data_IF_838305110504
#
_entry.id   IF_838305110504
#
_cell.length_a   1.000
_cell.length_b   1.000
_cell.length_c   1.000
_cell.angle_alpha   90.00
_cell.angle_beta   90.00
_cell.angle_gamma   90.00
#
_symmetry.space_group_name_H-M   'P 1'
#
loop_
_entity.id
_entity.type
_entity.pdbx_description
1 polymer ?
#
# COMPACT_ATOMS: atom_id res chain seq x y z
N UNK A 1 -25.77 18.53 -80.76
CA UNK A 1 -25.93 19.84 -80.26
C UNK A 1 -24.39 19.71 -79.15
N UNK A 2 -23.09 19.38 -79.73
CA UNK A 2 -21.81 18.76 -78.58
C UNK A 2 -21.68 20.20 -78.01
N UNK A 3 -21.96 20.10 -76.36
CA UNK A 3 -21.29 21.51 -76.07
C UNK A 3 -19.68 21.25 -75.58
N UNK A 4 -18.67 21.76 -76.56
CA UNK A 4 -17.66 22.19 -76.08
C UNK A 4 -17.63 22.68 -74.72
N UNK A 5 -17.70 22.12 -74.06
CA UNK A 5 -17.37 21.86 -72.20
C UNK A 5 -15.65 22.91 -72.60
N UNK A 6 -15.74 23.73 -72.20
CA UNK A 6 -14.65 25.08 -71.86
C UNK A 6 -13.31 24.40 -71.33
N UNK A 7 -12.22 23.94 -72.05
CA UNK A 7 -10.92 23.23 -71.38
C UNK A 7 -10.92 23.25 -70.18
N UNK A 8 -10.88 24.73 -69.77
CA UNK A 8 -11.04 25.38 -68.26
C UNK A 8 -11.80 24.54 -67.33
N UNK A 9 -13.29 23.98 -67.42
CA UNK A 9 -13.77 23.14 -66.55
C UNK A 9 -13.33 21.71 -66.67
N UNK A 10 -12.86 21.30 -67.72
CA UNK A 10 -12.00 19.76 -67.28
C UNK A 10 -10.85 19.73 -66.71
N UNK A 11 -10.32 21.10 -66.35
CA UNK A 11 -8.94 20.88 -65.74
C UNK A 11 -9.96 21.39 -64.23
N UNK A 12 -10.25 22.29 -63.79
CA UNK A 12 -11.04 22.08 -62.59
C UNK A 12 -11.39 20.87 -61.97
N UNK A 13 -12.47 20.12 -62.64
CA UNK A 13 -12.50 18.98 -62.11
C UNK A 13 -11.55 17.62 -62.46
N UNK A 14 -10.95 17.75 -63.12
CA UNK A 14 -9.38 16.82 -62.53
C UNK A 14 -8.92 17.25 -61.61
N UNK A 15 -8.16 18.46 -61.25
CA UNK A 15 -8.23 18.65 -59.45
C UNK A 15 -8.72 18.70 -58.31
N UNK A 16 -10.46 18.58 -58.61
CA UNK A 16 -10.86 18.26 -57.49
C UNK A 16 -11.01 16.31 -57.51
N UNK A 17 -11.01 15.98 -58.64
CA UNK A 17 -10.89 14.12 -58.22
C UNK A 17 -9.63 13.90 -57.74
N UNK A 18 -8.60 15.01 -58.29
CA UNK A 18 -6.97 14.43 -57.74
C UNK A 18 -7.40 14.57 -55.97
N UNK A 19 -7.67 15.81 -55.22
CA UNK A 19 -7.57 15.98 -54.02
C UNK A 19 -9.15 15.08 -53.08
N UNK A 20 -10.16 14.60 -53.96
CA UNK A 20 -10.91 13.52 -53.52
C UNK A 20 -9.98 12.25 -53.54
N UNK A 21 -9.42 12.06 -54.32
CA UNK A 21 -8.36 10.60 -54.27
C UNK A 21 -7.25 10.81 -53.19
N UNK A 22 -6.55 11.67 -53.06
CA UNK A 22 -5.74 11.94 -52.25
C UNK A 22 -6.28 11.81 -50.63
N UNK A 23 -7.18 12.70 -50.69
CA UNK A 23 -7.59 12.30 -49.22
C UNK A 23 -8.61 11.23 -48.97
N UNK A 24 -8.74 10.21 -49.75
CA UNK A 24 -9.36 9.05 -49.56
C UNK A 24 -8.13 7.88 -49.27
N UNK A 25 -6.72 8.31 -50.07
CA UNK A 25 -5.98 7.56 -49.69
C UNK A 25 -4.80 8.07 -48.90
N UNK A 26 -5.72 9.11 -48.03
CA UNK A 26 -4.52 9.71 -46.91
C UNK A 26 -3.16 10.22 -47.02
N UNK A 27 -3.03 10.64 -48.80
CA UNK A 27 -1.95 11.24 -49.29
C UNK A 27 -1.96 12.42 -49.22
N UNK A 28 -1.41 13.71 -48.44
CA UNK A 28 -1.25 14.79 -48.01
C UNK A 28 -0.42 15.29 -48.84
N UNK A 29 0.37 14.71 -49.67
CA UNK A 29 1.90 15.01 -50.35
C UNK A 29 1.52 16.28 -51.61
N UNK A 30 -0.32 16.21 -52.04
CA UNK A 30 -0.96 16.75 -53.36
C UNK A 30 -0.57 18.46 -52.48
N UNK A 31 0.28 18.91 -53.74
CA UNK A 31 0.18 20.39 -53.88
C UNK A 31 0.46 20.73 -54.90
N UNK A 32 -0.63 22.29 -55.04
CA UNK A 32 -1.21 22.99 -56.66
C UNK A 32 0.27 23.85 -56.66
N UNK A 33 1.05 24.03 -57.86
CA UNK A 33 1.95 25.27 -57.75
C UNK A 33 0.69 26.57 -58.44
N UNK A 34 1.27 27.49 -57.43
CA UNK A 34 0.20 28.35 -57.60
C UNK A 34 0.50 29.51 -58.96
N UNK A 35 2.05 29.26 -58.83
CA UNK A 35 2.51 30.46 -59.99
C UNK A 35 2.33 30.47 -61.21
N UNK A 36 1.71 29.61 -61.94
CA UNK A 36 1.38 29.31 -63.49
C UNK A 36 -0.02 29.85 -63.81
N UNK A 37 -0.56 29.59 -62.43
CA UNK A 37 -2.13 29.66 -62.33
C UNK A 37 -2.84 31.35 -62.56
N UNK A 38 -3.83 31.47 -62.84
CA UNK A 38 -4.71 33.08 -62.98
C UNK A 38 -5.84 32.98 -63.13
N UNK A 39 -6.27 34.04 -62.15
CA UNK A 39 -7.74 33.89 -61.91
C UNK A 39 -8.92 33.16 -61.22
N UNK A 40 -9.59 32.44 -61.63
CA UNK A 40 -10.60 31.45 -61.13
C UNK A 40 -9.60 29.81 -60.63
N UNK A 41 -8.78 29.54 -61.39
CA UNK A 41 -7.97 28.82 -61.48
C UNK A 41 -7.16 28.51 -60.05
N UNK A 42 -6.48 29.69 -59.73
CA UNK A 42 -5.81 30.37 -59.20
C UNK A 42 -6.55 29.62 -57.75
N UNK A 43 -7.54 30.74 -57.45
CA UNK A 43 -8.55 30.25 -56.29
C UNK A 43 -8.75 29.18 -55.80
N UNK A 44 -9.11 28.46 -56.82
CA UNK A 44 -9.47 26.99 -56.57
C UNK A 44 -8.55 25.96 -56.02
N UNK A 45 -7.38 26.12 -56.78
CA UNK A 45 -6.19 25.89 -56.42
C UNK A 45 -5.37 26.04 -55.24
N UNK A 46 -5.60 27.33 -54.15
CA UNK A 46 -5.59 27.87 -53.02
C UNK A 46 -6.64 27.01 -52.40
N UNK A 47 -7.94 27.48 -52.86
CA UNK A 47 -9.15 26.07 -51.13
C UNK A 47 -8.19 25.00 -51.39
N UNK A 48 -7.59 24.49 -52.35
CA UNK A 48 -7.70 22.84 -52.51
C UNK A 48 -6.58 22.67 -51.58
N UNK A 49 -5.35 23.23 -51.93
CA UNK A 49 -4.32 23.40 -51.17
C UNK A 49 -4.83 23.68 -49.48
N UNK A 50 -5.63 24.71 -48.82
CA UNK A 50 -5.64 25.09 -48.01
C UNK A 50 -6.28 23.90 -47.39
N UNK A 51 -7.72 23.05 -47.64
CA UNK A 51 -8.14 21.81 -47.42
C UNK A 51 -7.21 20.76 -47.60
N UNK A 52 -6.58 20.01 -48.00
CA UNK A 52 -5.70 19.15 -47.99
C UNK A 52 -4.61 19.62 -47.03
N UNK A 53 -4.28 20.79 -46.29
CA UNK A 53 -3.04 21.28 -45.39
C UNK A 53 -3.88 21.22 -44.34
N UNK A 54 -5.00 21.09 -43.61
CA UNK A 54 -5.89 21.17 -42.71
C UNK A 54 -6.39 19.49 -42.51
N UNK A 55 -6.65 18.94 -43.36
CA UNK A 55 -6.29 17.44 -43.15
C UNK A 55 -5.01 17.07 -42.88
N UNK A 56 -4.23 17.14 -43.38
CA UNK A 56 -2.70 17.16 -43.12
C UNK A 56 -2.37 17.33 -41.49
N UNK A 57 -2.64 18.85 -41.24
CA UNK A 57 -3.06 19.01 -39.46
C UNK A 57 -3.40 18.33 -38.68
N UNK A 58 -4.80 18.08 -38.85
CA UNK A 58 -6.18 16.88 -38.37
C UNK A 58 -5.19 15.85 -37.88
N UNK A 59 -4.68 15.26 -39.20
CA UNK A 59 -3.48 13.70 -38.96
C UNK A 59 -2.98 13.77 -38.12
N UNK A 60 -1.63 14.56 -38.75
CA UNK A 60 -0.60 14.48 -37.81
C UNK A 60 -0.71 14.89 -36.28
N UNK A 61 -1.66 15.44 -35.86
CA UNK A 61 -2.21 15.79 -34.34
C UNK A 61 -2.51 14.83 -33.66
N UNK A 62 -3.78 13.89 -34.80
CA UNK A 62 -4.57 12.75 -34.05
C UNK A 62 -2.94 11.89 -34.12
N UNK A 63 -1.93 11.43 -34.85
CA UNK A 63 -1.59 10.73 -34.39
C UNK A 63 0.15 11.11 -33.44
N UNK A 64 0.32 12.45 -33.24
CA UNK A 64 1.11 12.66 -32.50
C UNK A 64 0.49 12.52 -31.12
N UNK A 65 -1.00 12.87 -30.87
CA UNK A 65 -2.18 12.13 -29.59
C UNK A 65 -1.81 11.05 -29.31
N UNK A 66 -1.89 9.99 -30.33
CA UNK A 66 -1.86 8.52 -30.21
C UNK A 66 -0.76 7.84 -29.85
N UNK A 67 0.64 8.47 -30.27
CA UNK A 67 2.22 8.29 -29.39
C UNK A 67 2.25 9.37 -28.43
N UNK A 68 1.86 9.90 -28.06
CA UNK A 68 1.74 10.82 -26.62
C UNK A 68 0.77 9.24 -25.66
N UNK A 69 -0.12 8.96 -25.97
CA UNK A 69 -1.10 8.64 -25.13
C UNK A 69 -0.12 6.99 -24.97
N UNK A 70 0.43 6.59 -26.18
CA UNK A 70 1.45 4.97 -25.98
C UNK A 70 2.21 5.48 -25.30
N UNK A 71 2.89 6.25 -25.12
CA UNK A 71 4.40 6.85 -24.82
C UNK A 71 3.74 6.32 -23.42
N UNK A 72 2.96 7.75 -22.71
CA UNK A 72 2.72 7.79 -21.40
C UNK A 72 1.95 6.43 -20.62
N UNK A 73 1.46 5.33 -21.70
CA UNK A 73 0.77 4.07 -21.23
C UNK A 73 1.49 3.30 -20.83
N UNK A 74 3.03 3.23 -21.77
CA UNK A 74 3.94 2.37 -21.64
C UNK A 74 4.81 2.90 -20.31
N UNK A 75 5.24 3.50 -19.64
CA UNK A 75 5.52 4.14 -19.02
C UNK A 75 5.16 4.30 -17.83
N UNK A 76 4.25 3.55 -17.47
CA UNK A 76 3.38 3.60 -16.03
C UNK A 76 4.05 2.07 -16.01
N UNK A 77 4.77 1.92 -14.94
CA UNK A 77 5.58 0.46 -14.29
C UNK A 77 4.04 -0.51 -14.09
N UNK A 78 3.11 -0.40 -13.93
CA UNK A 78 2.05 -1.16 -13.68
C UNK A 78 1.30 -1.68 -14.86
N UNK A 79 1.41 -3.05 -15.03
CA UNK A 79 0.38 -3.95 -16.16
C UNK A 79 -0.96 -3.44 -16.25
N UNK A 80 -1.03 -2.88 -17.43
CA UNK A 80 -2.88 -2.42 -18.01
C UNK A 80 -2.80 -3.22 -18.97
N UNK A 81 -4.63 -3.99 -18.79
CA UNK A 81 -4.81 -5.03 -19.62
C UNK A 81 -6.41 -4.07 -20.04
N UNK A 82 -6.75 -3.77 -21.36
CA UNK A 82 -8.21 -3.82 -21.58
C UNK A 82 -9.08 -4.77 -22.28
N UNK A 83 -10.14 -5.72 -21.54
CA UNK A 83 -11.11 -6.33 -22.35
C UNK A 83 -12.37 -6.04 -22.68
N UNK A 84 -12.97 -6.49 -23.43
CA UNK A 84 -14.83 -6.54 -23.63
C UNK A 84 -14.94 -7.58 -22.10
N UNK A 85 -16.30 -7.41 -21.93
CA UNK A 85 -17.31 -8.26 -21.16
C UNK A 85 -17.19 -9.75 -20.95
N UNK A 86 -16.40 -10.36 -22.43
CA UNK A 86 -15.89 -11.57 -22.26
C UNK A 86 -14.93 -12.19 -21.91
N UNK A 87 -13.52 -11.28 -21.56
CA UNK A 87 -12.42 -11.14 -21.55
C UNK A 87 -11.56 -11.39 -22.66
N UNK A 88 -11.88 -10.90 -23.96
CA UNK A 88 -11.24 -10.92 -24.92
C UNK A 88 -10.32 -9.27 -24.89
N UNK A 89 -9.01 -10.14 -25.17
CA UNK A 89 -7.78 -8.52 -24.97
C UNK A 89 -7.95 -7.55 -26.02
N UNK A 90 -8.56 -6.62 -26.32
CA UNK A 90 -8.41 -5.19 -27.25
C UNK A 90 -6.90 -4.78 -27.10
N UNK A 91 -6.18 -4.49 -25.60
CA UNK A 91 -5.22 -3.49 -25.36
C UNK A 91 -3.99 -4.08 -23.84
N UNK A 92 -2.81 -3.88 -24.58
CA UNK A 92 -1.83 -4.54 -23.00
C UNK A 92 -0.89 -3.43 -23.34
N UNK A 93 -0.36 -3.13 -22.45
CA UNK A 93 0.89 -2.38 -22.38
C UNK A 93 2.43 -2.94 -22.53
N UNK A 94 3.01 -2.61 -23.05
CA UNK A 94 4.87 -3.22 -22.78
C UNK A 94 4.73 -3.77 -21.86
N UNK A 95 4.75 -3.29 -19.82
CA UNK A 95 4.86 -3.74 -19.10
C UNK A 95 4.21 -4.68 -18.93
N UNK A 96 2.39 -5.36 -19.29
CA UNK A 96 1.93 -6.10 -19.33
C UNK A 96 2.12 -6.94 -20.07
N UNK A 97 2.98 -7.29 -21.37
CA UNK A 97 3.12 -7.75 -22.14
C UNK A 97 4.32 -8.75 -21.93
N UNK A 98 5.95 -7.60 -21.57
CA UNK A 98 7.00 -8.04 -21.00
C UNK A 98 7.07 -8.54 -19.28
N UNK A 99 6.26 -8.33 -18.67
CA UNK A 99 5.82 -9.14 -17.08
C UNK A 99 5.04 -10.23 -16.87
N UNK A 100 4.47 -10.67 -17.71
CA UNK A 100 3.54 -11.35 -17.34
C UNK A 100 3.46 -12.61 -18.45
N UNK A 101 3.50 -12.72 -20.19
CA UNK A 101 3.56 -13.69 -21.38
C UNK A 101 4.55 -13.59 -22.13
N UNK A 102 5.50 -12.49 -21.77
CA UNK A 102 6.85 -12.29 -23.18
C UNK A 102 6.24 -11.85 -24.51
N UNK A 103 5.18 -12.17 -24.94
CA UNK A 103 4.34 -11.87 -25.86
C UNK A 103 2.72 -11.29 -26.15
N UNK A 104 2.43 -10.77 -27.09
CA UNK A 104 1.04 -10.57 -27.15
C UNK A 104 -0.03 -11.47 -26.81
N UNK A 105 -0.63 -11.71 -26.18
CA UNK A 105 -1.98 -12.69 -25.65
C UNK A 105 -3.36 -11.82 -26.39
N UNK A 106 -4.43 -12.39 -26.70
CA UNK A 106 -5.68 -12.40 -27.10
C UNK A 106 -6.69 -12.44 -26.33
N UNK A 107 -6.87 -13.42 -25.51
CA UNK A 107 -7.64 -13.64 -24.42
C UNK A 107 -7.12 -13.64 -22.71
N UNK A 108 -8.12 -13.51 -21.89
CA UNK A 108 -8.01 -13.87 -20.58
C UNK A 108 -7.12 -14.98 -20.30
N UNK A 109 -8.08 -15.91 -20.79
CA UNK A 109 -7.46 -17.00 -20.31
C UNK A 109 -5.97 -17.55 -20.69
N UNK A 110 -5.55 -17.04 -21.46
CA UNK A 110 -3.65 -17.29 -21.55
C UNK A 110 -2.99 -16.70 -20.64
N UNK A 111 -3.77 -16.14 -19.69
CA UNK A 111 -2.69 -15.95 -18.83
C UNK A 111 -2.99 -16.69 -17.83
N UNK A 112 -3.63 -18.23 -17.79
CA UNK A 112 -3.21 -19.20 -16.53
C UNK A 112 -1.89 -19.80 -16.09
N UNK A 113 -1.25 -19.70 -17.56
CA UNK A 113 0.37 -19.97 -16.67
C UNK A 113 1.08 -19.32 -16.13
N UNK A 114 0.62 -17.60 -15.98
CA UNK A 114 1.06 -16.93 -15.12
C UNK A 114 0.68 -17.42 -13.49
N UNK A 115 -0.90 -17.66 -13.69
CA UNK A 115 -1.54 -18.14 -12.67
C UNK A 115 -3.28 -18.42 -12.55
N UNK A 116 -3.34 -19.92 -12.73
CA UNK A 116 -4.20 -20.85 -12.89
C UNK A 116 -5.38 -20.36 -12.60
N UNK A 117 -5.97 -19.41 -11.40
CA UNK A 117 -7.13 -18.85 -10.99
C UNK A 117 -7.27 -17.12 -11.38
N UNK A 118 -6.27 -16.53 -12.16
CA UNK A 118 -6.22 -15.36 -12.74
C UNK A 118 -6.97 -15.11 -13.54
N UNK A 119 -7.59 -15.77 -14.44
CA UNK A 119 -8.51 -15.60 -15.33
C UNK A 119 -9.96 -15.34 -14.61
N UNK A 120 -10.15 -16.32 -14.17
CA UNK A 120 -11.26 -16.60 -13.26
C UNK A 120 -11.94 -15.20 -12.42
N UNK A 121 -10.85 -15.02 -11.46
CA UNK A 121 -10.31 -13.64 -10.60
C UNK A 121 -10.97 -12.48 -11.67
N UNK A 122 -10.15 -12.21 -12.47
CA UNK A 122 -10.41 -10.78 -13.14
C UNK A 122 -11.84 -10.82 -13.92
N UNK A 123 -12.19 -12.17 -14.61
CA UNK A 123 -13.54 -12.03 -14.88
C UNK A 123 -14.54 -11.64 -13.87
N UNK A 124 -14.48 -12.02 -12.58
CA UNK A 124 -15.78 -11.79 -11.59
C UNK A 124 -15.51 -10.44 -11.04
N UNK A 125 -13.94 -9.91 -11.30
CA UNK A 125 -13.81 -9.07 -10.60
C UNK A 125 -14.87 -7.34 -10.73
N UNK A 126 -15.39 -6.77 -9.60
CA UNK A 126 -16.70 -6.22 -10.06
C UNK A 126 -16.12 -4.77 -10.06
N UNK A 127 -16.08 -3.35 -10.75
CA UNK A 127 -15.39 -2.09 -10.88
C UNK A 127 -15.54 -1.80 -9.32
N UNK A 128 -13.66 -1.41 -9.14
CA UNK A 128 -13.49 -0.73 -7.95
C UNK A 128 -12.77 -1.51 -6.99
N UNK A 129 -13.02 -2.78 -7.44
CA UNK A 129 -12.79 -3.66 -6.68
C UNK A 129 -11.39 -4.12 -6.28
N UNK A 130 -10.62 -4.12 -5.25
CA UNK A 130 -9.09 -5.04 -5.16
C UNK A 130 -9.20 -6.17 -4.66
N UNK A 131 -8.39 -7.31 -6.11
CA UNK A 131 -8.15 -8.55 -4.89
C UNK A 131 -6.29 -8.35 -5.21
N UNK A 132 -5.90 -9.23 -4.27
CA UNK A 132 -4.29 -10.00 -4.58
C UNK A 132 -3.75 -11.08 -4.64
N UNK A 133 -3.01 -11.22 -5.77
CA UNK A 133 -2.83 -12.49 -6.57
C UNK A 133 -1.37 -12.50 -6.04
N UNK A 134 -0.73 -13.63 -6.38
CA UNK A 134 0.69 -14.20 -6.74
C UNK A 134 0.73 -14.48 -8.12
N UNK A 135 1.62 -13.82 -8.60
CA UNK A 135 1.67 -14.10 -10.05
C UNK A 135 2.94 -14.83 -9.99
N UNK A 136 2.97 -15.93 -11.44
CA UNK A 136 4.38 -16.10 -12.04
C UNK A 136 5.08 -14.73 -13.19
N UNK A 137 5.87 -13.65 -12.89
CA UNK A 137 6.14 -12.92 -13.96
C UNK A 137 7.35 -13.08 -14.58
N UNK A 138 7.88 -12.57 -15.54
CA UNK A 138 9.07 -12.68 -16.00
C UNK A 138 10.18 -11.48 -15.53
N UNK A 139 11.54 -11.51 -15.03
CA UNK A 139 12.49 -10.51 -14.56
C UNK A 139 13.69 -10.69 -15.40
N UNK A 140 13.74 -10.46 -16.97
CA UNK A 140 14.56 -10.71 -17.33
C UNK A 140 14.33 -12.15 -18.58
N UNK A 141 15.58 -12.81 -18.06
CA UNK A 141 15.26 -14.75 -18.74
C UNK A 141 14.84 -15.37 -17.54
N UNK A 142 14.44 -14.82 -16.10
CA UNK A 142 14.14 -15.96 -14.88
C UNK A 142 12.42 -15.82 -14.59
N UNK A 143 11.81 -16.51 -14.21
CA UNK A 143 10.45 -16.55 -13.39
C UNK A 143 10.74 -16.91 -12.31
N UNK A 144 10.04 -15.54 -11.82
CA UNK A 144 9.43 -15.25 -10.18
C UNK A 144 8.36 -14.94 -10.03
N UNK A 145 8.38 -15.76 -9.09
CA UNK A 145 6.81 -14.91 -8.14
C UNK A 145 6.46 -14.07 -7.45
N UNK A 146 5.73 -13.18 -7.29
CA UNK A 146 5.66 -11.44 -7.31
C UNK A 146 4.35 -11.13 -6.87
N UNK A 147 3.82 -10.67 -5.93
CA UNK A 147 2.48 -10.59 -5.19
C UNK A 147 2.34 -8.92 -6.17
N UNK A 148 1.12 -9.42 -6.73
CA UNK A 148 -0.14 -8.20 -7.70
C UNK A 148 -1.51 -7.86 -6.72
N UNK A 149 -1.46 -6.72 -7.13
CA UNK A 149 -2.84 -6.11 -6.46
C UNK A 149 -3.33 -5.55 -7.84
N UNK A 150 -4.74 -6.33 -7.74
CA UNK A 150 -5.69 -6.86 -9.12
C UNK A 150 -6.51 -5.29 -8.85
N UNK A 151 -6.81 -4.12 -9.52
CA UNK A 151 -7.71 -3.33 -9.68
C UNK A 151 -8.95 -3.51 -10.99
N UNK A 152 -9.82 -3.20 -11.09
CA UNK A 152 -10.48 -3.05 -12.13
C UNK A 152 -11.43 -1.93 -11.99
N UNK A 153 -11.38 -1.21 -13.41
CA UNK A 153 -12.75 0.21 -13.99
C UNK A 153 -13.12 -0.20 -15.02
N UNK A 154 -14.49 0.03 -14.88
CA UNK A 154 -15.08 -0.25 -16.16
C UNK A 154 -15.42 1.34 -17.18
N UNK A 155 -15.29 1.01 -18.45
CA UNK A 155 -15.44 1.90 -19.14
C UNK A 155 -16.38 1.64 -20.56
N UNK A 156 -16.89 3.16 -21.08
CA UNK A 156 -17.88 2.98 -22.24
C UNK A 156 -17.50 3.43 -23.49
N UNK A 157 -16.99 3.17 -24.58
CA UNK A 157 -16.58 3.68 -25.85
C UNK A 157 -17.38 3.22 -27.05
N UNK A 158 -17.97 3.84 -27.70
CA UNK A 158 -18.35 3.35 -29.29
C UNK A 158 -19.64 2.37 -29.20
N UNK A 159 -20.79 2.33 -27.84
CA UNK A 159 -21.26 1.50 -27.91
C UNK A 159 -21.03 0.00 -27.67
N UNK A 160 -19.99 -0.15 -27.06
CA UNK A 160 -19.65 -1.49 -26.51
C UNK A 160 -18.77 -1.07 -24.66
N UNK A 161 -18.82 -2.02 -24.05
CA UNK A 161 -18.17 -1.95 -22.45
C UNK A 161 -17.18 -2.79 -22.72
N UNK A 162 -15.92 -1.87 -21.92
CA UNK A 162 -14.23 -2.30 -21.18
C UNK A 162 -13.98 -2.24 -20.11
N UNK A 163 -13.01 -3.29 -19.77
CA UNK A 163 -12.53 -3.41 -18.30
C UNK A 163 -11.49 -3.02 -18.81
N UNK A 164 -10.60 -2.14 -17.66
CA UNK A 164 -9.24 -1.88 -17.66
C UNK A 164 -9.49 -2.15 -16.38
N UNK A 165 -8.10 -3.23 -16.51
CA UNK A 165 -7.45 -3.79 -15.50
C UNK A 165 -6.07 -3.61 -15.13
N UNK A 166 -5.11 -3.03 -13.71
CA UNK A 166 -4.39 -2.29 -13.36
C UNK A 166 -3.76 -3.57 -12.56
N UNK A 167 -2.82 -3.84 -12.64
CA UNK A 167 -2.50 -4.84 -11.68
C UNK A 167 -0.71 -4.53 -11.48
N UNK A 168 -0.46 -3.78 -10.29
CA UNK A 168 0.07 -2.87 -9.37
C UNK A 168 1.16 -4.31 -8.79
N UNK A 169 2.58 -4.26 -9.35
CA UNK A 169 3.52 -5.39 -8.51
C UNK A 169 3.35 -4.42 -7.08
N UNK A 170 3.52 -4.99 -5.72
CA UNK A 170 3.44 -4.44 -4.20
C UNK A 170 4.26 -5.49 -3.80
N UNK A 171 5.11 -6.12 -4.43
CA UNK A 171 6.58 -6.55 -4.23
C UNK A 171 7.69 -5.32 -3.57
N UNK A 172 7.95 -4.16 -4.56
CA UNK A 172 8.40 -3.51 -4.34
C UNK A 172 8.26 -2.11 -3.54
N UNK A 173 6.82 -1.93 -3.23
CA UNK A 173 6.28 -1.19 -1.73
C UNK A 173 6.37 -1.82 -0.71
N UNK A 174 6.41 -3.10 -0.18
CA UNK A 174 6.35 -3.62 0.33
C UNK A 174 7.74 -4.22 1.10
N UNK A 175 8.26 -4.55 0.35
CA UNK A 175 10.20 -4.41 0.60
C UNK A 175 10.70 -3.33 0.92
N UNK A 176 10.68 -2.14 0.00
CA UNK A 176 10.53 -0.47 0.64
C UNK A 176 10.45 -0.16 2.14
N UNK A 177 9.04 -0.18 2.33
CA UNK A 177 8.31 -0.41 3.74
C UNK A 177 9.26 -0.83 4.60
N UNK A 178 9.76 -2.14 4.18
CA UNK A 178 9.97 -3.05 5.16
C UNK A 178 11.62 -2.53 5.41
N UNK A 179 11.89 -2.66 4.33
CA UNK A 179 13.61 -1.80 4.19
C UNK A 179 13.85 -0.96 4.83
N UNK A 180 13.19 0.09 4.93
CA UNK A 180 12.91 1.30 5.64
C UNK A 180 12.87 1.80 7.10
N UNK A 181 12.03 0.50 7.40
CA UNK A 181 11.61 0.25 8.82
C UNK A 181 12.78 -0.27 9.57
N UNK A 182 13.20 -1.10 8.87
CA UNK A 182 14.05 -2.13 9.34
C UNK A 182 15.81 -1.33 9.69
N UNK A 183 16.13 -0.01 8.35
CA UNK A 183 16.83 1.13 8.68
C UNK A 183 16.72 1.79 9.34
N UNK A 184 15.39 2.34 9.93
CA UNK A 184 14.87 2.96 11.40
C UNK A 184 15.35 2.62 12.51
N UNK A 185 15.31 1.19 12.31
CA UNK A 185 15.53 0.16 13.79
C UNK A 185 16.80 0.33 13.96
N UNK A 186 17.53 -0.22 13.19
CA UNK A 186 18.75 0.20 13.25
C UNK A 186 19.30 1.07 13.60
N UNK A 187 19.27 2.39 13.59
CA UNK A 187 19.40 3.56 13.60
C UNK A 187 19.24 3.63 14.84
N UNK A 188 18.05 3.45 15.76
CA UNK A 188 17.80 3.62 17.21
C UNK A 188 18.25 2.65 17.36
N UNK A 189 18.59 1.64 17.16
CA UNK A 189 19.00 0.39 18.06
C UNK A 189 20.71 0.64 18.14
N UNK A 190 21.31 1.83 17.49
CA UNK A 190 22.47 2.27 17.49
C UNK A 190 22.90 3.93 18.36
N UNK A 191 21.88 4.38 18.38
CA UNK A 191 21.34 5.10 19.35
C UNK A 191 21.18 5.00 20.70
N UNK A 192 20.30 3.84 20.68
CA UNK A 192 20.48 3.57 22.13
C UNK A 192 21.22 2.95 22.81
N UNK A 193 22.17 2.16 22.24
CA UNK A 193 23.10 1.37 22.42
C UNK A 193 24.17 2.66 22.58
N UNK A 194 24.67 3.72 22.18
CA UNK A 194 25.41 4.74 22.17
C UNK A 194 25.38 5.54 23.53
N UNK A 195 23.86 5.72 23.30
CA UNK A 195 23.84 6.77 25.01
C UNK A 195 24.03 5.78 25.93
N UNK A 196 23.86 3.99 25.92
CA UNK A 196 23.78 3.43 26.91
C UNK A 196 25.51 3.38 27.35
N UNK A 197 26.04 2.51 26.37
CA UNK A 197 27.53 2.60 26.24
C UNK A 197 28.29 3.94 26.77
N UNK A 198 28.27 5.06 25.85
CA UNK A 198 29.43 6.26 26.22
C UNK A 198 29.31 6.42 27.90
N UNK A 199 28.24 6.55 28.53
CA UNK A 199 28.55 7.12 30.40
C UNK A 199 29.09 6.11 30.27
N UNK A 200 29.23 4.49 30.60
CA UNK A 200 30.02 3.43 31.45
C UNK A 200 31.11 3.47 31.11
N UNK A 201 31.53 3.42 29.43
CA UNK A 201 32.66 3.72 29.85
C UNK A 201 33.59 5.19 30.20
N UNK A 202 32.65 6.67 29.98
CA UNK A 202 33.31 7.25 30.70
C UNK A 202 33.46 7.15 32.47
N UNK A 203 32.60 6.68 33.01
CA UNK A 203 32.27 6.66 34.43
C UNK A 203 33.72 5.79 34.69
N UNK A 204 33.76 4.29 33.98
CA UNK A 204 34.60 3.08 33.89
C UNK A 204 36.46 4.19 34.28
N UNK A 205 36.49 4.50 32.79
CA UNK A 205 37.71 5.82 32.91
C UNK A 205 37.80 6.40 34.18
N UNK A 206 36.80 7.51 34.40
CA UNK A 206 37.05 8.11 35.75
C UNK A 206 37.26 7.27 36.79
N UNK A 207 36.40 6.47 36.91
CA UNK A 207 36.99 5.28 38.14
C UNK A 207 38.47 5.00 38.27
N UNK A 208 38.70 3.82 36.73
CA UNK A 208 40.23 3.81 37.17
C UNK A 208 41.04 4.45 36.84
N UNK A 209 41.61 6.03 36.39
CA UNK A 209 41.84 7.54 37.01
C UNK A 209 41.94 7.42 38.81
N UNK A 210 40.30 7.88 38.58
CA UNK A 210 40.34 8.15 39.99
C UNK A 210 41.22 7.28 41.07
N UNK A 211 40.52 6.23 40.89
CA UNK A 211 41.59 5.49 42.00
C UNK A 211 43.05 4.87 41.93
N UNK A 212 43.59 5.74 40.78
CA UNK A 212 45.25 5.74 40.95
C UNK A 212 45.52 6.63 41.45
N UNK A 213 45.11 7.86 41.36
CA UNK A 213 45.60 9.40 41.91
C UNK A 213 45.11 8.87 43.43
N UNK A 214 44.18 8.26 44.62
CA UNK A 214 43.15 8.08 45.27
C UNK A 214 42.66 9.24 45.55
N UNK A 215 42.03 10.21 44.72
CA UNK A 215 41.18 11.07 44.59
C UNK A 215 39.82 10.93 44.92
N UNK A 216 39.14 9.67 44.86
CA UNK A 216 37.69 9.83 44.99
C UNK A 216 37.55 8.89 46.35
N UNK A 217 36.42 9.31 46.63
CA UNK A 217 35.96 9.33 48.19
C UNK A 217 35.20 7.88 48.15
N UNK A 218 34.91 6.70 48.65
CA UNK A 218 33.99 5.67 48.65
C UNK A 218 32.91 5.71 47.92
N UNK A 219 31.91 6.92 48.41
CA UNK A 219 30.73 7.46 48.12
C UNK A 219 30.59 7.75 46.61
N UNK A 220 31.71 8.38 46.22
CA UNK A 220 32.15 8.93 44.86
C UNK A 220 31.56 7.64 43.54
N UNK A 221 32.78 6.57 44.25
CA UNK A 221 32.90 4.89 43.83
C UNK A 221 31.86 3.97 43.61
N UNK A 222 30.90 4.19 44.50
CA UNK A 222 29.72 4.12 45.19
C UNK A 222 28.58 4.51 43.97
N UNK A 223 28.62 6.14 43.63
CA UNK A 223 27.50 6.24 43.32
C UNK A 223 27.89 6.18 41.72
N UNK A 224 29.05 6.04 41.10
CA UNK A 224 29.85 5.79 39.73
C UNK A 224 29.17 4.14 39.32
N UNK A 225 29.42 3.16 40.11
CA UNK A 225 29.27 1.81 40.20
C UNK A 225 27.58 1.86 39.69
N UNK A 226 26.80 2.22 40.97
CA UNK A 226 25.36 2.58 40.77
C UNK A 226 24.72 2.84 39.05
N UNK A 227 25.72 4.11 38.90
CA UNK A 227 25.03 4.79 37.59
C UNK A 227 25.80 3.45 35.90
N UNK A 228 26.87 3.09 35.98
CA UNK A 228 27.79 2.30 35.25
C UNK A 228 26.33 0.50 35.78
N UNK A 229 25.50 0.35 36.70
CA UNK A 229 25.08 -1.00 36.55
C UNK A 229 23.25 -0.27 36.41
N UNK A 230 23.18 0.96 36.52
CA UNK A 230 21.71 1.11 35.81
C UNK A 230 21.91 0.82 34.31
N UNK A 231 22.46 1.76 33.66
CA UNK A 231 23.40 1.69 32.38
C UNK A 231 23.23 0.66 31.74
N UNK A 232 23.54 -0.80 32.24
CA UNK A 232 23.90 -1.84 31.83
C UNK A 232 23.01 -2.23 31.89
N UNK A 233 22.14 -2.76 32.78
CA UNK A 233 20.39 -3.04 32.80
C UNK A 233 19.75 -2.49 32.06
N UNK A 234 19.55 -1.51 31.90
CA UNK A 234 18.98 -0.69 31.32
C UNK A 234 19.13 -1.25 29.39
N UNK A 235 19.89 -1.09 29.45
CA UNK A 235 20.70 -2.14 27.65
C UNK A 235 20.20 -3.22 27.57
N UNK A 236 20.65 -4.05 28.59
CA UNK A 236 20.04 -5.55 28.86
C UNK A 236 18.68 -5.55 28.39
N UNK A 237 17.44 -4.76 29.45
CA UNK A 237 16.32 -5.05 28.94
C UNK A 237 15.98 -4.00 27.88
N UNK A 238 16.74 -3.10 26.62
CA UNK A 238 16.62 -2.62 25.35
C UNK A 238 16.58 -4.20 24.43
N UNK A 239 17.69 -4.65 24.81
CA UNK A 239 18.22 -5.85 23.77
C UNK A 239 17.08 -7.05 23.40
N UNK A 240 16.13 -7.10 25.43
CA UNK A 240 15.46 -8.01 25.29
C UNK A 240 14.04 -7.84 24.72
N UNK A 241 13.81 -6.61 24.69
CA UNK A 241 13.12 -6.33 23.98
C UNK A 241 12.94 -6.13 22.42
N UNK A 242 14.02 -6.08 21.91
CA UNK A 242 14.54 -6.13 20.74
C UNK A 242 13.89 -7.40 20.35
N UNK A 243 14.81 -7.95 21.15
CA UNK A 243 14.72 -9.78 20.69
C UNK A 243 13.13 -10.17 20.39
N UNK A 244 12.19 -9.71 21.82
CA UNK A 244 10.83 -9.92 21.73
C UNK A 244 10.06 -9.63 20.43
N UNK A 245 10.75 -8.51 20.05
CA UNK A 245 10.01 -7.65 18.29
C UNK A 245 10.31 -8.62 17.42
N UNK A 246 11.67 -8.85 17.25
CA UNK A 246 12.15 -9.63 16.40
C UNK A 246 11.72 -11.38 15.97
N UNK A 247 11.49 -11.78 16.83
CA UNK A 247 10.79 -13.36 17.02
C UNK A 247 9.69 -13.43 17.78
N UNK A 248 8.77 -12.75 16.81
CA UNK A 248 7.50 -13.18 16.94
C UNK A 248 7.12 -14.71 15.80
N UNK A 249 6.94 -15.89 16.37
CA UNK A 249 6.87 -17.25 15.69
C UNK A 249 5.57 -16.68 15.03
N UNK A 250 5.92 -17.92 14.19
CA UNK A 250 4.49 -17.90 13.07
C UNK A 250 3.25 -18.61 13.63
N UNK A 251 2.18 -17.90 13.66
CA UNK A 251 1.07 -18.76 14.42
C UNK A 251 0.95 -19.86 14.62
N UNK A 252 0.55 -20.63 15.79
CA UNK A 252 -0.15 -22.06 15.77
C UNK A 252 -1.79 -21.68 16.36
N UNK A 253 -2.35 -21.99 14.74
CA UNK A 253 -3.88 -21.99 15.01
C UNK A 253 -4.27 -23.15 15.51
N UNK A 254 -5.10 -22.64 16.13
CA UNK A 254 -6.23 -23.35 17.10
C UNK A 254 -7.55 -23.06 16.91
N UNK A 255 -8.49 -23.72 16.82
CA UNK A 255 -9.87 -23.11 17.04
C UNK A 255 -10.17 -23.04 18.57
N UNK A 256 -10.53 -21.61 19.04
CA UNK A 256 -10.71 -21.22 20.00
C UNK A 256 -12.20 -20.61 20.15
N UNK A 257 -12.76 -20.51 21.36
CA UNK A 257 -14.06 -19.98 21.58
C UNK A 257 -14.00 -18.50 21.72
N UNK A 258 -14.60 -18.08 21.53
CA UNK A 258 -14.46 -16.34 22.01
C UNK A 258 -14.54 -15.44 24.02
N UNK A 259 -15.80 -16.60 24.35
CA UNK A 259 -15.69 -17.04 25.09
C UNK A 259 -15.71 -17.22 26.35
N UNK A 260 -14.32 -18.31 26.16
CA UNK A 260 -13.36 -19.10 26.73
C UNK A 260 -12.69 -17.66 27.06
N UNK A 261 -11.92 -17.24 26.27
CA UNK A 261 -10.60 -16.00 25.72
C UNK A 261 -11.22 -14.69 26.64
N UNK A 262 -12.15 -14.39 26.31
CA UNK A 262 -11.87 -13.04 27.43
C UNK A 262 -12.79 -13.75 28.62
N UNK A 263 -13.18 -14.59 28.51
CA UNK A 263 -13.72 -15.32 30.59
C UNK A 263 -11.78 -15.33 31.22
N UNK A 264 -11.07 -15.87 30.29
CA UNK A 264 -9.78 -16.07 30.67
C UNK A 264 -9.22 -14.73 31.21
N UNK A 265 -9.32 -13.78 30.17
CA UNK A 265 -8.80 -12.19 30.39
C UNK A 265 -9.49 -11.53 31.39
N UNK A 266 -11.05 -11.58 31.68
CA UNK A 266 -11.53 -11.09 32.99
C UNK A 266 -11.27 -11.68 34.24
N UNK A 267 -10.63 -13.12 34.16
CA UNK A 267 -9.78 -13.85 35.76
C UNK A 267 -8.63 -12.86 35.92
N UNK A 268 -7.72 -12.34 34.62
CA UNK A 268 -6.24 -12.05 34.59
C UNK A 268 -6.63 -10.31 35.15
N UNK A 269 -8.24 -9.33 34.82
CA UNK A 269 -8.45 -8.31 35.74
C UNK A 269 -9.38 -8.28 36.36
N UNK A 270 -9.27 -8.49 37.77
CA UNK A 270 -10.90 -8.62 38.26
C UNK A 270 -10.67 -7.00 38.99
N UNK A 271 -9.85 -6.18 39.01
CA UNK A 271 -10.46 -5.06 39.36
C UNK A 271 -11.96 -4.45 39.19
N UNK A 272 -12.78 -3.71 39.31
CA UNK A 272 -14.63 -3.36 39.43
C UNK A 272 -14.77 -2.18 38.46
N UNK A 273 -13.42 -1.60 37.50
CA UNK A 273 -13.51 -0.52 36.95
C UNK A 273 -13.33 -1.58 35.42
N UNK A 274 -12.71 -2.69 35.08
CA UNK A 274 -13.20 -3.80 33.90
C UNK A 274 -14.36 -4.11 33.57
N UNK A 275 -14.70 -3.83 32.39
CA UNK A 275 -16.25 -4.50 32.09
C UNK A 275 -16.31 -4.80 31.02
N UNK A 276 -16.88 -5.98 30.58
CA UNK A 276 -16.11 -7.05 29.61
C UNK A 276 -17.87 -7.18 28.83
N UNK A 277 -18.09 -6.98 27.75
CA UNK A 277 -19.30 -7.17 26.94
C UNK A 277 -19.13 -7.78 25.46
N UNK A 278 -19.48 -9.17 25.73
CA UNK A 278 -19.54 -10.16 24.44
C UNK A 278 -20.31 -10.77 24.15
N UNK A 279 -20.72 -10.47 22.98
CA UNK A 279 -21.94 -11.07 22.21
C UNK A 279 -21.22 -11.89 21.13
N UNK A 280 -22.21 -13.18 21.22
CA UNK A 280 -21.54 -14.02 20.25
C UNK A 280 -20.53 -14.70 21.11
N UNK A 281 -20.75 -15.25 22.49
CA UNK A 281 -19.59 -16.47 23.22
C UNK A 281 -19.26 -17.89 22.19
N UNK A 282 -20.22 -18.00 21.72
CA UNK A 282 -19.98 -19.60 21.15
C UNK A 282 -19.17 -19.43 19.56
N UNK A 283 -18.69 -18.42 19.15
CA UNK A 283 -18.20 -18.22 18.07
C UNK A 283 -16.81 -18.58 18.21
N UNK A 284 -16.49 -19.19 17.13
CA UNK A 284 -15.10 -19.98 17.00
C UNK A 284 -13.85 -19.57 15.96
N UNK A 285 -13.03 -19.00 17.00
CA UNK A 285 -11.97 -18.34 16.02
C UNK A 285 -10.84 -19.26 15.74
N UNK A 286 -10.24 -19.00 14.34
CA UNK A 286 -8.97 -20.10 14.29
C UNK A 286 -7.52 -19.26 14.56
N UNK A 287 -7.13 -19.09 15.55
CA UNK A 287 -5.96 -18.16 15.86
C UNK A 287 -5.08 -18.92 17.01
N UNK A 288 -3.95 -18.22 16.97
CA UNK A 288 -3.08 -18.03 17.75
C UNK A 288 -3.41 -17.80 19.09
N UNK A 289 -4.00 -18.92 20.38
CA UNK A 289 -4.74 -18.37 21.64
C UNK A 289 -3.74 -17.39 22.08
N UNK A 290 -2.29 -18.08 22.59
CA UNK A 290 -1.30 -17.27 23.01
C UNK A 290 -0.82 -15.59 22.55
N UNK A 291 -0.61 -15.60 21.44
CA UNK A 291 -0.51 -14.15 20.57
C UNK A 291 -1.77 -13.59 20.77
N UNK A 292 -2.84 -13.93 20.60
CA UNK A 292 -4.10 -13.35 20.73
C UNK A 292 -4.28 -12.43 22.04
N UNK A 293 -4.13 -13.31 23.51
CA UNK A 293 -4.11 -13.20 24.77
C UNK A 293 -2.81 -11.71 25.04
N UNK A 294 -1.78 -12.65 24.42
CA UNK A 294 -0.90 -11.15 24.26
C UNK A 294 -0.83 -9.83 24.30
N UNK A 295 -1.79 -9.84 22.89
CA UNK A 295 -2.47 -8.61 22.32
C UNK A 295 -3.63 -7.53 22.79
N UNK A 296 -4.22 -8.86 23.91
CA UNK A 296 -5.58 -8.20 24.37
C UNK A 296 -4.84 -7.52 25.84
N UNK A 297 -3.91 -8.44 26.67
CA UNK A 297 -3.62 -7.99 27.90
C UNK A 297 -2.74 -6.67 27.90
N UNK A 298 -1.37 -6.62 26.51
CA UNK A 298 -0.87 -5.23 26.29
C UNK A 298 -2.04 -4.13 25.97
N UNK A 299 -2.80 -4.50 25.38
CA UNK A 299 -3.83 -3.46 25.57
C UNK A 299 -4.26 -3.03 26.62
N UNK A 300 -5.36 -4.15 27.48
CA UNK A 300 -5.51 -3.82 28.47
C UNK A 300 -4.78 -2.97 29.81
N UNK A 301 -3.17 -3.15 29.53
CA UNK A 301 -2.39 -2.81 30.75
C UNK A 301 -2.22 -1.59 30.39
N UNK A 302 -2.38 -1.27 28.98
CA UNK A 302 -2.00 0.43 28.82
C UNK A 302 -3.36 0.95 28.89
N UNK A 303 -4.58 0.98 28.55
CA UNK A 303 -5.47 1.32 29.47
C UNK A 303 -5.54 1.41 31.07
N UNK A 304 -5.15 0.73 31.82
CA UNK A 304 -5.05 0.54 33.06
C UNK A 304 -4.07 1.71 33.40
N UNK A 305 -3.13 1.49 32.94
CA UNK A 305 -2.07 3.14 32.69
C UNK A 305 -2.79 4.19 32.81
N UNK A 306 -3.18 4.13 31.81
CA UNK A 306 -3.45 5.63 31.24
C UNK A 306 -5.09 6.01 32.08
N UNK A 307 -5.46 5.27 32.65
CA UNK A 307 -7.16 5.77 34.22
C UNK A 307 -5.97 5.90 35.07
N UNK A 308 -4.44 5.77 35.76
CA UNK A 308 -4.27 5.79 36.91
C UNK A 308 -4.52 6.74 37.82
N UNK A 309 -4.41 7.60 37.07
CA UNK A 309 -4.82 9.24 37.72
C UNK A 309 -6.26 9.17 37.32
N UNK A 310 -7.14 8.95 37.21
CA UNK A 310 -8.65 9.18 36.71
C UNK A 310 -9.44 8.74 38.42
N UNK A 311 -10.48 9.40 38.93
CA UNK A 311 -10.90 8.99 39.86
C UNK A 311 -12.33 8.13 39.59
N UNK A 312 -12.80 8.46 38.56
CA UNK A 312 -13.98 6.93 37.84
C UNK A 312 -13.35 6.60 36.43
N UNK A 313 -12.84 5.61 36.62
CA UNK A 313 -11.93 4.87 35.85
C UNK A 313 -12.71 3.79 35.39
N UNK A 314 -12.84 3.69 33.71
CA UNK A 314 -13.69 3.18 33.22
C UNK A 314 -12.71 2.48 32.38
N UNK A 315 -13.11 0.67 31.76
CA UNK A 315 -12.09 0.08 30.68
C UNK A 315 -13.43 -0.74 30.23
N UNK A 316 -13.45 -0.94 29.26
CA UNK A 316 -14.61 -1.61 28.94
C UNK A 316 -13.46 -2.78 27.67
N UNK A 317 -14.15 -3.92 27.02
CA UNK A 317 -14.44 -4.76 26.48
C UNK A 317 -15.28 -5.11 25.94
N UNK A 318 -15.50 -5.16 24.45
CA UNK A 318 -16.61 -5.41 23.84
C UNK A 318 -16.00 -6.44 22.90
N UNK A 319 -16.85 -7.51 22.43
CA UNK A 319 -16.56 -8.30 21.50
C UNK A 319 -17.84 -8.61 20.52
N UNK A 320 -17.40 -8.53 19.24
CA UNK A 320 -18.72 -8.83 18.07
C UNK A 320 -18.69 -9.62 17.20
N UNK A 321 -19.40 -10.72 16.41
CA UNK A 321 -18.97 -10.95 15.39
C UNK A 321 -19.89 -10.28 14.29
N UNK A 322 -18.78 -10.28 13.39
CA UNK A 322 -19.56 -9.16 12.21
C UNK A 322 -19.59 -10.09 10.73
N UNK A 323 -21.35 -11.38 10.89
CA UNK A 323 -20.89 -12.13 10.05
C UNK A 323 -20.83 -12.05 8.47
N UNK A 324 -21.80 -10.64 8.00
CA UNK A 324 -21.67 -10.13 6.69
C UNK A 324 -20.50 -10.07 6.23
N UNK A 325 -19.03 -10.07 7.34
CA UNK A 325 -17.85 -9.56 6.50
C UNK A 325 -16.37 -10.37 6.89
N UNK A 326 -17.66 -11.39 7.74
CA UNK A 326 -16.63 -12.75 8.25
C UNK A 326 -15.31 -12.32 9.40
N UNK A 327 -15.41 -11.41 9.69
CA UNK A 327 -14.75 -10.68 10.70
C UNK A 327 -15.09 -10.63 12.04
N UNK A 328 -14.25 -10.78 13.57
CA UNK A 328 -14.82 -10.28 14.07
C UNK A 328 -14.04 -9.47 15.20
N UNK A 329 -14.37 -7.92 15.66
CA UNK A 329 -14.30 -7.03 15.99
C UNK A 329 -14.51 -7.18 18.10
N UNK A 330 -12.92 -6.84 18.57
CA UNK A 330 -12.83 -6.46 19.73
C UNK A 330 -12.37 -5.50 19.83
N UNK A 331 -13.22 -4.52 20.73
CA UNK A 331 -12.34 -3.03 21.38
C UNK A 331 -12.30 -2.98 22.70
N UNK A 332 -10.93 -2.25 22.96
CA UNK A 332 -10.63 -2.36 24.38
C UNK A 332 -10.76 -0.67 24.37
N UNK A 333 -11.64 -0.20 25.40
CA UNK A 333 -11.95 1.23 25.37
C UNK A 333 -11.46 1.75 27.04
N UNK A 334 -11.06 2.74 26.86
CA UNK A 334 -10.84 3.63 28.05
C UNK A 334 -10.97 4.91 28.57
N UNK A 335 -11.51 5.39 29.38
CA UNK A 335 -11.24 7.11 30.15
C UNK A 335 -10.43 7.77 30.43
N UNK A 336 -9.18 7.24 29.93
CA UNK A 336 -8.06 7.97 30.76
C UNK A 336 -7.56 8.96 30.22
N UNK A 337 -6.32 9.41 30.22
CA UNK A 337 -5.84 11.02 29.38
C UNK A 337 -5.63 11.09 27.88
N UNK A 338 -6.05 9.64 26.97
CA UNK A 338 -6.36 10.09 25.53
C UNK A 338 -5.13 10.24 24.92
N UNK A 339 -4.61 10.36 23.88
CA UNK A 339 -3.85 10.35 22.77
C UNK A 339 -3.80 11.58 22.23
N UNK A 340 -2.55 12.74 22.14
CA UNK A 340 -2.73 13.46 21.46
C UNK A 340 -2.67 13.18 19.82
N UNK A 341 -3.15 13.77 18.90
CA UNK A 341 -3.10 13.44 17.58
C UNK A 341 -2.13 13.29 16.96
N UNK A 342 -0.75 14.25 16.83
CA UNK A 342 0.38 14.24 16.84
C UNK A 342 1.21 12.80 17.02
N UNK A 343 0.52 12.51 18.08
CA UNK A 343 1.15 11.26 18.61
C UNK A 343 0.39 9.86 17.83
N UNK A 344 -0.94 9.77 17.51
CA UNK A 344 -1.50 8.73 17.26
C UNK A 344 -0.97 8.16 15.54
N UNK A 345 0.26 9.17 15.11
CA UNK A 345 0.79 8.41 14.05
C UNK A 345 1.54 7.53 14.13
N UNK A 346 2.13 7.75 15.59
CA UNK A 346 3.93 7.06 16.06
C UNK A 346 3.25 6.07 16.90
N UNK A 347 2.64 5.96 17.69
CA UNK A 347 2.38 5.02 18.37
C UNK A 347 2.35 3.38 18.44
N UNK A 348 2.26 3.05 16.78
CA UNK A 348 2.54 1.42 16.35
C UNK A 348 4.50 2.04 15.93
N UNK A 349 4.92 2.59 16.00
CA UNK A 349 6.56 2.64 15.48
C UNK A 349 7.37 2.38 16.82
N UNK A 350 8.26 0.94 16.87
CA UNK A 350 8.74 0.33 17.43
C UNK A 350 9.89 1.26 18.20
N UNK A 351 9.59 1.22 19.70
CA UNK A 351 10.24 2.13 20.25
C UNK A 351 9.98 3.54 20.58
N UNK A 352 8.87 3.77 20.05
CA UNK A 352 8.48 4.66 20.03
C UNK A 352 7.47 4.81 21.90
N UNK A 353 7.57 6.05 22.62
CA UNK A 353 7.04 5.96 24.05
C UNK A 353 6.88 7.25 24.30
N UNK A 354 5.73 7.78 25.39
CA UNK A 354 5.48 8.94 25.64
C UNK A 354 5.89 8.92 26.95
N UNK A 355 5.77 7.21 27.64
CA UNK A 355 6.03 7.23 29.35
C UNK A 355 7.65 6.90 29.37
N UNK A 356 7.70 7.57 30.96
CA UNK A 356 9.34 7.14 31.24
C UNK A 356 9.58 5.93 31.42
N UNK A 357 8.98 4.82 31.61
CA UNK A 357 9.45 3.44 31.71
C UNK A 357 8.83 2.76 30.74
N UNK A 358 8.35 2.84 29.70
CA UNK A 358 7.71 2.51 28.43
C UNK A 358 8.80 1.60 27.64
N UNK A 359 8.37 0.97 27.55
CA UNK A 359 9.54 -0.04 26.14
C UNK A 359 9.28 0.43 24.73
N UNK A 360 8.41 1.34 24.47
CA UNK A 360 7.82 1.45 23.86
C UNK A 360 7.61 0.42 22.50
N UNK A 361 7.43 -0.86 22.51
CA UNK A 361 7.54 -2.16 21.72
C UNK A 361 6.13 -2.53 21.91
N UNK A 362 5.41 -2.55 23.04
CA UNK A 362 3.96 -3.85 23.06
C UNK A 362 3.34 -3.18 22.06
N UNK A 363 2.67 -2.20 21.27
CA UNK A 363 1.69 -1.65 20.31
C UNK A 363 2.35 -2.15 19.33
N UNK A 364 3.24 -2.28 19.00
CA UNK A 364 4.25 -2.90 17.84
C UNK A 364 4.08 -3.88 17.73
N UNK A 365 4.20 -4.53 18.26
CA UNK A 365 3.92 -6.65 18.65
C UNK A 365 2.74 -6.60 18.12
N UNK A 366 1.32 -5.88 18.77
CA UNK A 366 0.35 -6.02 18.78
C UNK A 366 -0.07 -5.91 17.29
N UNK A 367 0.12 -4.74 16.71
CA UNK A 367 0.02 -4.51 15.19
C UNK A 367 0.53 -5.75 14.16
N UNK A 368 2.21 -6.62 14.74
CA UNK A 368 2.51 -7.65 14.01
C UNK A 368 1.96 -8.70 14.23
N UNK A 369 1.17 -9.23 15.71
CA UNK A 369 0.32 -10.15 15.46
C UNK A 369 -0.87 -10.22 14.69
N UNK A 370 -1.67 -9.20 14.81
CA UNK A 370 -2.87 -8.95 13.86
C UNK A 370 -2.44 -9.02 12.67
N UNK A 371 -1.50 -8.61 12.10
CA UNK A 371 -1.28 -8.85 10.52
C UNK A 371 -0.73 -10.32 10.69
N UNK A 372 -0.21 -10.89 11.27
CA UNK A 372 0.15 -12.41 11.09
C UNK A 372 -1.32 -13.37 11.44
N UNK A 373 -1.79 -12.53 11.72
CA UNK A 373 -3.98 -13.29 11.62
C UNK A 373 -4.26 -13.02 10.50
N UNK A 374 -4.03 -12.03 9.41
CA UNK A 374 -4.68 -11.72 8.65
C UNK A 374 -5.69 -10.71 8.87
N UNK A 375 -5.29 -10.02 10.31
CA UNK A 375 -6.64 -9.15 10.85
C UNK A 375 -5.75 -7.17 10.83
N UNK A 376 -6.15 -6.73 11.59
CA UNK A 376 -5.61 -5.56 11.72
C UNK A 376 -5.96 -4.77 13.51
N UNK A 377 -4.99 -3.70 13.38
CA UNK A 377 -5.38 -3.08 14.68
C UNK A 377 -5.29 -1.54 14.11
N UNK A 378 -6.08 -0.72 15.02
CA UNK A 378 -6.37 0.54 14.67
C UNK A 378 -6.82 1.25 16.17
N UNK A 379 -6.66 2.76 15.97
CA UNK A 379 -6.92 3.14 17.14
C UNK A 379 -7.73 4.37 17.22
N UNK A 380 -8.54 5.14 17.93
CA UNK A 380 -9.20 6.42 18.04
C UNK A 380 -9.14 7.27 19.20
N UNK A 381 -9.04 8.00 19.53
CA UNK A 381 -8.59 8.65 21.07
C UNK A 381 -8.65 10.43 20.78
N UNK A 382 -9.48 10.95 21.68
CA UNK A 382 -9.88 12.04 22.15
C UNK A 382 -9.61 12.35 23.13
N UNK A 383 -8.34 13.46 23.35
CA UNK A 383 -7.65 13.93 24.46
C UNK A 383 -8.74 14.20 25.57
N UNK A 384 -8.03 13.84 26.67
CA UNK A 384 -8.64 14.05 28.32
C UNK A 384 -10.26 13.09 28.36
N UNK A 385 -10.54 12.41 27.29
CA UNK A 385 -11.80 12.02 27.32
C UNK A 385 -11.68 10.50 26.81
N UNK A 386 -11.33 9.89 25.97
CA UNK A 386 -11.33 8.15 25.57
C UNK A 386 -10.23 7.72 24.65
N UNK A 387 -9.51 6.49 24.96
CA UNK A 387 -9.18 6.06 23.67
C UNK A 387 -10.13 4.17 23.58
N UNK A 388 -10.17 4.32 22.09
CA UNK A 388 -10.50 3.06 21.75
C UNK A 388 -9.21 2.37 21.16
N UNK A 389 -8.80 1.08 21.55
CA UNK A 389 -8.09 0.33 20.29
C UNK A 389 -9.20 -0.71 19.77
N UNK A 390 -9.28 -1.03 18.17
CA UNK A 390 -10.17 -2.17 17.96
C UNK A 390 -9.45 -2.86 17.27
N UNK A 391 -9.16 -4.47 17.38
CA UNK A 391 -8.53 -5.53 16.86
C UNK A 391 -9.78 -6.46 16.00
N UNK A 392 -9.01 -6.39 14.87
CA UNK A 392 -10.21 -7.00 13.73
C UNK A 392 -9.22 -8.56 13.81
N UNK A 393 -10.08 -9.38 13.54
CA UNK A 393 -9.67 -10.57 13.10
C UNK A 393 -10.98 -11.77 12.01
N UNK A 394 -10.28 -12.29 10.91
CA UNK A 394 -10.98 -13.46 10.20
C UNK A 394 -11.54 -14.30 11.22
N UNK A 395 -12.86 -14.40 10.84
CA UNK A 395 -13.25 -15.54 11.23
C UNK A 395 -12.77 -17.27 10.86
#
# INVERSE_FOLDING_TARGET
MYLHLNPFYNKSIRRLRQMIHAIRMRDFTLHFALDKLRGEERLLAEEINAVVNEFREKTLKQESQYQYFDTLLNTVGDCLIVTDDKGHIHWMNRTAINSLCGFRIYDITDLAPVNSSLPQMMLELRAGAKKMARLRVRNGNDVVEREYSITTTNFFDKGFYYKLYSLQNIHYVVQRSESEAQQQLVRVLTHEIMNSLTPIISLSDTLTEGMKDESLSQDDITQALQAINRRSSGLLHFVENYRKLQYISSPQYTDVKLGELITDLQQLFPAPFFHFYIQDTEQILRIDRSQIEQVLINLLKNAEEAVRDIEDKNISISARAEKPQHIITINVEDNGCGIMPEVLERIFVPFFTTKPSGSGIGLSVCRQIASLHGGSITVSSTPLKQTVFTLQLPM
#
